data_IF_029894186306
#
_entry.id   IF_029894186306
#
_cell.length_a   1.000
_cell.length_b   1.000
_cell.length_c   1.000
_cell.angle_alpha   90.00
_cell.angle_beta   90.00
_cell.angle_gamma   90.00
#
_symmetry.space_group_name_H-M   'P 1'
#
loop_
_entity.id
_entity.type
_entity.pdbx_description
1 polymer ?
#
# COMPACT_ATOMS: atom_id res chain seq x y z
N UNK A 1 -45.99 26.01 -12.32
CA UNK A 1 -45.06 24.99 -11.71
C UNK A 1 -45.25 24.55 -10.65
N UNK A 2 -46.38 24.40 -10.25
CA UNK A 2 -46.75 23.76 -8.56
C UNK A 2 -48.32 22.61 -8.85
N UNK A 3 -48.57 22.66 -10.26
CA UNK A 3 -49.62 22.13 -10.09
C UNK A 3 -49.23 20.31 -11.35
N UNK A 4 -48.06 19.82 -11.41
CA UNK A 4 -47.30 19.04 -11.86
C UNK A 4 -46.89 17.93 -10.89
N UNK A 5 -47.60 16.87 -10.86
CA UNK A 5 -46.51 15.47 -10.25
C UNK A 5 -45.48 15.66 -10.54
N UNK A 6 -44.91 15.93 -11.34
CA UNK A 6 -43.28 16.01 -11.62
C UNK A 6 -42.48 16.58 -9.80
N UNK A 7 -43.07 17.27 -9.05
CA UNK A 7 -42.37 17.46 -7.96
C UNK A 7 -43.24 16.53 -6.79
N UNK A 8 -43.56 15.88 -6.51
CA UNK A 8 -43.66 14.37 -6.00
C UNK A 8 -42.81 13.66 -6.48
N UNK A 9 -42.69 13.45 -7.73
CA UNK A 9 -41.69 12.59 -8.22
C UNK A 9 -40.27 12.54 -8.24
N UNK A 10 -39.91 14.09 -8.57
CA UNK A 10 -38.88 14.58 -7.78
C UNK A 10 -38.18 14.09 -6.27
N UNK A 11 -39.53 13.97 -5.48
CA UNK A 11 -39.21 13.88 -4.26
C UNK A 11 -39.14 12.92 -3.97
N UNK A 12 -40.03 11.63 -4.69
CA UNK A 12 -39.84 9.84 -4.27
C UNK A 12 -38.58 9.88 -4.96
N UNK A 13 -38.33 10.23 -6.05
CA UNK A 13 -36.79 9.76 -7.17
C UNK A 13 -35.49 9.89 -5.65
N UNK A 14 -35.62 10.96 -5.29
CA UNK A 14 -34.26 11.64 -4.24
C UNK A 14 -34.55 11.19 -3.21
N UNK A 15 -35.70 10.82 -2.56
CA UNK A 15 -35.95 10.38 -1.55
C UNK A 15 -35.41 8.32 -1.60
N UNK A 16 -35.71 7.95 -2.91
CA UNK A 16 -35.99 6.45 -2.90
C UNK A 16 -34.19 6.45 -3.72
N UNK A 17 -33.68 7.43 -4.07
CA UNK A 17 -32.20 7.73 -4.21
C UNK A 17 -31.11 7.88 -2.89
N UNK A 18 -31.52 8.82 -2.12
CA UNK A 18 -31.03 8.59 -0.64
C UNK A 18 -30.80 7.57 0.47
N UNK A 19 -32.29 7.19 0.34
CA UNK A 19 -32.26 6.08 0.69
C UNK A 19 -31.54 4.59 0.33
N UNK A 20 -31.09 4.69 -0.80
CA UNK A 20 -30.58 3.35 -1.33
C UNK A 20 -29.03 3.87 -1.39
N UNK A 21 -29.09 4.89 -1.75
CA UNK A 21 -27.38 5.47 -0.97
C UNK A 21 -26.87 5.77 0.42
N UNK A 22 -27.56 5.93 1.19
CA UNK A 22 -27.64 6.05 2.25
C UNK A 22 -27.47 4.58 3.26
N UNK A 23 -28.12 3.64 2.62
CA UNK A 23 -28.11 2.35 3.00
C UNK A 23 -26.81 1.90 2.68
N UNK A 24 -26.28 2.14 1.09
CA UNK A 24 -24.38 1.72 1.73
C UNK A 24 -24.28 2.50 2.97
N UNK A 25 -23.26 1.76 3.65
CA UNK A 25 -22.70 2.52 4.65
C UNK A 25 -21.49 3.44 4.39
N UNK A 26 -21.57 4.77 4.54
CA UNK A 26 -20.65 5.30 3.86
C UNK A 26 -19.82 5.52 4.92
N UNK A 27 -20.32 4.88 6.22
CA UNK A 27 -19.01 5.04 7.65
C UNK A 27 -19.50 3.50 8.26
N UNK A 28 -19.93 2.36 7.30
CA UNK A 28 -19.27 0.81 8.63
C UNK A 28 -18.06 0.53 8.48
N UNK A 29 -17.65 1.21 9.06
CA UNK A 29 -16.19 0.84 9.46
C UNK A 29 -15.69 -0.47 8.57
N UNK A 30 -15.12 -1.10 7.33
CA UNK A 30 -14.92 -1.95 6.83
C UNK A 30 -14.48 -2.76 8.33
N UNK A 31 -15.06 -4.25 7.97
CA UNK A 31 -13.95 -5.30 8.69
C UNK A 31 -12.83 -4.65 8.40
N UNK A 32 -11.74 -4.90 9.35
CA UNK A 32 -10.81 -4.62 9.77
C UNK A 32 -10.10 -4.65 7.98
N UNK A 33 -9.93 -3.85 7.31
CA UNK A 33 -8.83 -4.26 5.69
C UNK A 33 -8.31 -4.98 5.85
N UNK A 34 -7.72 -5.54 4.96
CA UNK A 34 -7.28 -7.10 5.09
C UNK A 34 -5.83 -6.85 4.44
N UNK A 35 -4.64 -6.59 5.53
CA UNK A 35 -3.48 -5.77 5.25
C UNK A 35 -2.83 -7.03 4.44
N UNK A 36 -3.60 -7.82 4.23
CA UNK A 36 -2.08 -9.10 3.72
C UNK A 36 -1.53 -8.88 2.42
N UNK A 37 -1.88 -7.92 1.54
CA UNK A 37 -1.49 -7.26 0.57
C UNK A 37 0.08 -6.34 0.57
N UNK A 38 -0.28 -5.46 1.24
CA UNK A 38 0.66 -4.53 2.03
C UNK A 38 1.74 -5.50 2.56
N UNK A 39 1.50 -6.84 4.05
CA UNK A 39 2.58 -7.32 4.20
C UNK A 39 3.64 -8.10 3.33
N UNK A 40 2.35 -8.65 2.01
CA UNK A 40 3.44 -9.19 1.33
C UNK A 40 4.38 -8.18 0.46
N UNK A 41 3.52 -7.34 -0.34
CA UNK A 41 4.44 -6.32 -0.41
C UNK A 41 6.01 -5.43 -0.05
N UNK A 42 5.75 -5.60 1.73
CA UNK A 42 6.83 -4.96 2.51
C UNK A 42 7.87 -6.31 2.71
N UNK A 43 6.98 -8.09 2.57
CA UNK A 43 7.89 -8.73 2.94
C UNK A 43 9.27 -8.88 1.64
N UNK A 44 8.15 -8.83 -0.02
CA UNK A 44 9.24 -9.01 -1.35
C UNK A 44 9.99 -7.43 -1.33
N UNK A 45 9.97 -6.50 -0.52
CA UNK A 45 10.33 -5.20 -0.69
C UNK A 45 11.65 -5.26 0.49
N UNK A 46 11.67 -5.94 1.81
CA UNK A 46 12.90 -6.11 2.69
C UNK A 46 13.51 -6.98 2.03
N UNK A 47 13.01 -8.39 0.80
CA UNK A 47 13.94 -9.23 0.80
C UNK A 47 14.94 -9.07 -0.69
N UNK A 48 14.20 -7.82 -1.38
CA UNK A 48 15.18 -6.97 -2.18
C UNK A 48 16.21 -6.49 -1.34
N UNK A 49 15.61 -5.47 -0.48
CA UNK A 49 16.99 -4.91 0.18
C UNK A 49 17.81 -5.67 0.91
N UNK A 50 17.67 -6.53 1.45
CA UNK A 50 18.28 -7.96 1.85
C UNK A 50 19.17 -8.24 1.24
N UNK A 51 18.39 -8.77 -0.13
CA UNK A 51 20.11 -8.88 -1.22
C UNK A 51 21.00 -7.93 -1.21
N UNK A 52 20.20 -6.76 -1.74
CA UNK A 52 21.44 -5.65 -2.01
C UNK A 52 22.51 -5.59 -0.91
N UNK A 53 21.60 -5.43 0.32
CA UNK A 53 22.72 -5.68 1.68
C UNK A 53 23.94 -6.24 1.61
N UNK A 54 23.43 -7.93 1.47
CA UNK A 54 24.38 -8.62 1.47
C UNK A 54 25.33 -8.85 0.19
N UNK A 55 24.63 -8.60 -0.63
CA UNK A 55 25.94 -8.18 -1.71
C UNK A 55 26.53 -6.98 -1.73
N UNK A 56 26.01 -6.09 -1.27
CA UNK A 56 27.48 -5.25 -1.00
C UNK A 56 28.38 -5.15 -0.17
N UNK A 57 27.50 -5.54 1.50
CA UNK A 57 29.03 -6.46 2.50
C UNK A 57 29.49 -7.48 1.32
N UNK A 58 29.38 -8.28 0.87
CA UNK A 58 30.43 -8.71 0.43
C UNK A 58 31.43 -8.11 -0.78
N UNK A 59 30.90 -7.07 -1.21
CA UNK A 59 31.95 -6.32 -2.49
C UNK A 59 32.71 -5.61 -1.33
N UNK A 60 32.64 -4.89 -0.25
CA UNK A 60 33.60 -4.40 0.73
C UNK A 60 34.06 -5.19 1.83
N UNK A 61 33.71 -6.38 2.02
CA UNK A 61 34.64 -7.67 2.34
C UNK A 61 33.80 -7.63 3.72
N UNK A 62 33.09 -6.53 4.26
CA UNK A 62 32.24 -6.38 5.60
C UNK A 62 31.19 -7.08 6.18
N UNK A 63 31.42 -8.16 7.26
CA UNK A 63 30.15 -8.64 8.03
C UNK A 63 29.15 -8.38 8.28
N UNK A 64 27.62 -8.56 7.55
CA UNK A 64 26.42 -8.01 8.43
C UNK A 64 26.47 -8.48 10.08
N UNK A 65 25.70 -7.68 10.83
CA UNK A 65 25.38 -8.37 12.27
C UNK A 65 26.16 -9.52 12.35
N UNK A 66 26.51 -10.09 12.72
CA UNK A 66 27.34 -11.70 13.27
C UNK A 66 27.03 -11.51 14.92
N UNK A 67 26.42 -12.53 15.24
CA UNK A 67 27.03 -13.45 16.37
C UNK A 67 28.33 -12.86 17.08
N UNK A 68 28.58 -12.27 18.12
CA UNK A 68 30.02 -11.49 18.44
C UNK A 68 30.48 -13.09 19.74
N UNK A 69 31.38 -13.72 19.42
CA UNK A 69 32.35 -14.63 20.15
C UNK A 69 32.54 -14.04 21.32
N UNK A 70 33.28 -14.76 22.72
CA UNK A 70 33.54 -14.10 23.50
C UNK A 70 34.75 -14.15 23.27
N UNK A 71 35.61 -14.19 22.78
CA UNK A 71 36.79 -13.22 22.45
C UNK A 71 36.56 -11.95 20.82
N UNK A 72 36.06 -12.01 21.09
CA UNK A 72 35.52 -10.33 20.05
C UNK A 72 34.86 -9.58 21.04
N UNK A 73 34.38 -10.03 22.05
CA UNK A 73 33.98 -9.29 23.46
C UNK A 73 34.92 -8.65 24.39
N UNK A 74 35.80 -9.23 24.26
CA UNK A 74 37.03 -8.96 24.76
C UNK A 74 38.02 -8.27 24.48
N UNK A 75 38.53 -8.48 22.79
CA UNK A 75 39.13 -7.47 22.15
C UNK A 75 38.03 -6.33 21.63
N UNK A 76 36.70 -6.39 21.60
CA UNK A 76 35.97 -4.50 21.65
C UNK A 76 36.11 -3.82 23.15
N UNK A 77 36.63 -4.71 24.56
CA UNK A 77 36.40 -4.06 25.64
C UNK A 77 37.56 -3.68 25.89
N UNK A 78 39.25 -4.46 25.42
CA UNK A 78 40.53 -4.00 24.82
C UNK A 78 40.50 -2.39 24.59
N UNK A 79 39.90 -2.98 23.23
CA UNK A 79 40.25 -2.01 22.11
C UNK A 79 38.87 -0.75 22.17
N UNK A 80 38.16 -0.68 23.04
CA UNK A 80 37.11 0.35 23.27
C UNK A 80 37.53 1.36 22.99
N UNK A 81 38.53 1.82 23.67
CA UNK A 81 39.04 3.03 23.50
C UNK A 81 39.94 3.82 22.31
N UNK A 82 40.31 3.19 21.61
CA UNK A 82 41.10 2.71 20.50
C UNK A 82 40.09 2.90 19.47
N UNK A 83 38.40 2.77 19.51
CA UNK A 83 37.66 2.79 18.58
C UNK A 83 37.00 3.73 18.30
N UNK A 84 37.60 5.05 19.21
CA UNK A 84 37.01 6.49 18.66
C UNK A 84 38.25 7.35 18.03
N UNK A 85 38.98 6.33 17.76
CA UNK A 85 39.93 6.72 16.96
C UNK A 85 40.08 5.81 15.39
N UNK A 86 39.55 5.11 15.48
CA UNK A 86 39.31 4.63 14.10
C UNK A 86 38.73 5.14 12.80
N UNK A 87 39.52 5.57 11.77
CA UNK A 87 38.83 6.21 10.74
C UNK A 87 38.10 5.12 9.90
N UNK A 88 36.79 5.11 9.77
CA UNK A 88 35.73 4.19 8.79
C UNK A 88 35.65 4.69 7.74
N UNK A 89 36.16 4.50 7.08
CA UNK A 89 36.22 4.74 4.97
C UNK A 89 34.62 4.12 4.91
N UNK A 90 33.31 5.58 4.85
CA UNK A 90 32.10 5.19 4.07
C UNK A 90 31.74 5.81 3.05
N UNK A 91 33.07 5.85 2.22
CA UNK A 91 32.92 6.43 0.84
C UNK A 91 32.38 5.64 -0.34
N UNK A 92 32.93 3.66 0.79
CA UNK A 92 32.36 2.49 -0.24
C UNK A 92 31.03 2.28 0.02
N UNK A 93 30.20 2.87 0.87
CA UNK A 93 29.11 2.67 1.24
C UNK A 93 28.23 3.55 0.03
N UNK A 94 27.28 2.53 -0.58
CA UNK A 94 26.52 3.32 -1.53
C UNK A 94 24.78 3.04 -1.21
N UNK A 95 23.90 4.04 -1.35
CA UNK A 95 22.72 3.54 -1.32
C UNK A 95 22.15 2.17 -2.09
N UNK A 96 21.44 0.96 -1.48
CA UNK A 96 20.87 -0.48 -2.35
C UNK A 96 19.47 0.27 -2.87
N UNK A 97 19.05 1.23 -2.94
CA UNK A 97 18.35 1.34 -3.81
C UNK A 97 17.97 3.22 -4.00
N UNK A 98 17.35 3.33 -4.91
CA UNK A 98 17.16 4.57 -5.90
C UNK A 98 15.94 5.27 -5.37
N UNK A 99 15.33 6.40 -4.70
CA UNK A 99 13.66 6.89 -4.78
C UNK A 99 12.49 6.19 -5.72
N UNK A 100 13.41 5.92 -6.65
CA UNK A 100 12.55 5.43 -7.86
C UNK A 100 11.94 3.86 -7.41
N UNK A 101 12.95 3.07 -7.41
CA UNK A 101 12.41 2.16 -6.84
C UNK A 101 11.80 1.34 -5.84
N UNK A 102 11.88 2.56 -4.71
CA UNK A 102 10.84 2.52 -3.93
C UNK A 102 9.40 2.86 -3.98
N UNK A 103 9.24 3.94 -5.13
CA UNK A 103 7.88 4.21 -5.51
C UNK A 103 7.49 3.42 -6.70
N UNK A 104 8.18 2.43 -7.45
CA UNK A 104 7.65 1.61 -8.32
C UNK A 104 6.90 0.20 -7.24
N UNK A 105 7.54 0.17 -6.01
CA UNK A 105 6.82 -0.73 -5.71
C UNK A 105 5.65 -0.46 -4.54
N UNK A 106 5.31 1.02 -4.28
CA UNK A 106 4.36 2.02 -3.93
C UNK A 106 2.79 2.07 -5.02
N UNK A 107 3.77 2.04 -6.36
CA UNK A 107 2.45 2.12 -7.33
C UNK A 107 2.00 0.27 -7.78
N UNK A 108 2.73 -0.67 -7.53
CA UNK A 108 2.31 -2.36 -7.36
C UNK A 108 1.70 -2.53 -6.52
N UNK A 109 1.75 -1.58 -5.46
CA UNK A 109 0.52 -1.94 -4.13
C UNK A 109 -1.29 -1.51 -4.88
N UNK A 110 -1.84 -3.14 -4.51
CA UNK A 110 -3.25 -2.49 -5.12
C UNK A 110 -4.24 -3.28 -3.52
N UNK A 111 -4.91 -2.04 -3.08
CA UNK A 111 -5.84 -2.79 -2.25
C UNK A 111 -7.15 -3.85 -3.15
N UNK A 112 -7.36 -4.71 -2.24
CA UNK A 112 -8.65 -5.73 -2.95
C UNK A 112 -9.80 -4.70 -3.13
N UNK A 113 -9.78 -3.77 -2.36
CA UNK A 113 -10.76 -2.68 -1.95
C UNK A 113 -10.79 -1.75 -2.85
N UNK A 114 -9.94 -1.70 -3.46
CA UNK A 114 -9.74 -0.37 -4.99
C UNK A 114 -11.26 -0.54 -5.82
N UNK A 115 -11.70 0.37 -5.97
CA UNK A 115 -12.31 0.16 -7.12
C UNK A 115 -12.16 2.01 -8.11
N UNK A 116 -11.52 1.43 -9.06
CA UNK A 116 -11.62 2.54 -10.18
C UNK A 116 -12.60 3.49 -9.96
N UNK A 117 -12.78 4.82 -9.67
CA UNK A 117 -14.20 5.45 -10.20
C UNK A 117 -14.98 5.37 -11.29
N UNK A 118 -14.07 5.03 -12.31
CA UNK A 118 -15.28 5.03 -13.33
C UNK A 118 -15.85 3.86 -13.43
N UNK A 119 -15.61 2.50 -12.61
CA UNK A 119 -16.65 1.63 -12.53
C UNK A 119 -17.76 1.68 -12.05
N UNK A 120 -17.67 2.21 -11.35
CA UNK A 120 -19.14 2.50 -10.34
C UNK A 120 -20.33 2.70 -11.46
N UNK A 121 -20.01 3.49 -12.38
CA UNK A 121 -20.67 4.50 -13.78
C UNK A 121 -21.23 3.63 -14.45
N UNK A 122 -20.79 2.62 -14.82
CA UNK A 122 -20.60 1.73 -16.31
C UNK A 122 -22.03 0.52 -16.10
N UNK A 123 -21.81 -0.02 -14.82
CA UNK A 123 -22.61 -1.08 -14.81
C UNK A 123 -23.86 -0.23 -14.47
N UNK A 124 -23.81 0.69 -13.68
CA UNK A 124 -25.62 1.35 -13.08
C UNK A 124 -25.91 1.64 -14.07
N UNK A 125 -25.79 2.28 -15.58
CA UNK A 125 -26.03 2.61 -16.69
C UNK A 125 -26.89 1.66 -17.68
N UNK A 126 -26.00 0.05 -17.58
CA UNK A 126 -26.11 -0.62 -18.40
C UNK A 126 -27.00 -1.97 -18.25
N UNK A 127 -27.06 -1.68 -16.74
CA UNK A 127 -28.39 -2.74 -15.80
C UNK A 127 -29.71 -2.07 -15.76
N UNK A 128 -30.19 -0.67 -16.06
CA UNK A 128 -31.12 -0.16 -16.27
C UNK A 128 -32.09 -0.44 -17.54
N UNK A 129 -31.26 -0.91 -18.64
CA UNK A 129 -32.27 -0.93 -20.21
C UNK A 129 -32.30 -1.98 -20.47
N UNK A 130 -33.31 -3.17 -20.15
CA UNK A 130 -33.95 -4.14 -20.41
C UNK A 130 -35.22 -4.40 -20.24
N UNK A 131 -36.28 -4.06 -20.40
CA UNK A 131 -37.84 -4.79 -20.07
C UNK A 131 -38.66 -3.91 -20.29
N UNK A 132 -39.34 -3.27 -21.59
CA UNK A 132 -40.71 -3.06 -21.33
C UNK A 132 -41.21 -1.96 -22.48
N UNK A 133 -40.74 -2.20 -23.76
CA UNK A 133 -41.55 -1.41 -25.23
C UNK A 133 -41.58 -2.75 -26.27
N UNK A 134 -42.71 -3.38 -26.48
CA UNK A 134 -43.16 -3.81 -27.68
C UNK A 134 -44.69 -4.43 -27.24
N UNK A 135 -45.80 -3.65 -27.00
CA UNK A 135 -46.45 -3.56 -27.96
C UNK A 135 -47.62 -4.18 -28.03
N UNK A 136 -49.21 -3.60 -27.76
CA UNK A 136 -50.33 -3.77 -27.66
C UNK A 136 -50.99 -5.16 -27.04
#
# INVERSE_FOLDING_TARGET
>A
MKETGMETELRNTVFHWVRSHSLQPAHAYPLKEPLAYLRKSQMQWEKRIHKSLNSMCTEIGVSLSRFRLASDRDELSDKWNELSTYDIDLTSYRPVYAPKDFLEVLLWIRSPNYRPIESVDFQRWLGGSRGGLFDR
#
